data_IF_619847000072
#
_entry.id   IF_619847000072
#
_cell.length_a   1.000
_cell.length_b   1.000
_cell.length_c   1.000
_cell.angle_alpha   90.00
_cell.angle_beta   90.00
_cell.angle_gamma   90.00
#
_symmetry.space_group_name_H-M   'P 1'
#
loop_
_entity.id
_entity.type
_entity.pdbx_description
1 polymer ?
#
# COMPACT_ATOMS: atom_id res chain seq x y z
N UNK A 1 -15.16 -0.50 -1.60
CA UNK A 1 -16.65 -0.13 -1.53
C UNK A 1 -17.23 -0.76 -1.99
N UNK A 2 -17.15 -1.17 -3.01
CA UNK A 2 -18.16 -2.11 -4.26
C UNK A 2 -18.73 -3.32 -3.40
N UNK A 3 -18.04 -4.10 -2.41
CA UNK A 3 -18.34 -5.91 -1.81
C UNK A 3 -19.81 -5.11 -0.81
N UNK A 4 -19.94 -4.57 -0.45
CA UNK A 4 -20.46 -4.08 0.63
C UNK A 4 -21.92 -3.91 0.33
N UNK A 5 -22.18 -2.94 -1.05
CA UNK A 5 -23.01 -2.15 -1.52
C UNK A 5 -24.11 -3.57 -2.23
N UNK A 6 -22.88 -4.43 -2.85
CA UNK A 6 -23.72 -6.23 -3.51
C UNK A 6 -23.64 -6.81 -2.81
N UNK A 7 -23.24 -7.02 -1.39
CA UNK A 7 -24.11 -7.70 -0.53
C UNK A 7 -25.24 -7.74 0.21
N UNK A 8 -25.30 -6.40 0.39
CA UNK A 8 -26.81 -5.72 1.07
C UNK A 8 -27.83 -5.67 -0.30
N UNK A 9 -27.69 -5.57 -1.65
CA UNK A 9 -28.58 -5.78 -2.47
C UNK A 9 -28.66 -7.36 -2.34
N UNK A 10 -27.93 -8.43 -2.31
CA UNK A 10 -28.33 -9.75 -2.38
C UNK A 10 -29.00 -10.02 -1.33
N UNK A 11 -28.91 -9.61 -0.35
CA UNK A 11 -29.82 -10.19 0.75
C UNK A 11 -31.10 -9.29 0.65
N UNK A 12 -31.38 -8.37 0.37
CA UNK A 12 -32.93 -7.43 -0.11
C UNK A 12 -33.54 -8.36 -0.99
N UNK A 13 -32.66 -8.81 -1.90
CA UNK A 13 -33.14 -9.60 -2.97
C UNK A 13 -33.56 -10.70 -2.28
N UNK A 14 -32.91 -11.59 -1.64
CA UNK A 14 -33.83 -13.10 -0.86
C UNK A 14 -34.84 -12.95 -0.06
N UNK A 15 -34.78 -11.60 0.47
CA UNK A 15 -36.08 -11.08 1.68
C UNK A 15 -36.86 -11.22 0.48
N UNK A 16 -37.15 -10.39 0.03
CA UNK A 16 -38.09 -10.50 -1.12
C UNK A 16 -38.65 -10.89 -2.10
N UNK A 17 -37.61 -12.56 -2.44
CA UNK A 17 -37.62 -13.54 -2.86
C UNK A 17 -38.54 -14.49 -1.70
N UNK A 18 -38.25 -14.28 -1.29
CA UNK A 18 -39.12 -15.34 0.54
C UNK A 18 -40.35 -15.12 0.58
N UNK A 19 -40.32 -13.68 0.81
CA UNK A 19 -41.89 -13.04 0.73
C UNK A 19 -43.03 -13.08 -0.64
N UNK A 20 -41.99 -13.06 -1.47
CA UNK A 20 -43.14 -13.90 -2.73
C UNK A 20 -43.45 -14.95 -2.59
N UNK A 21 -42.96 -16.06 -2.16
CA UNK A 21 -42.92 -17.09 -2.44
C UNK A 21 -43.98 -17.73 -1.22
N UNK A 22 -43.65 -17.31 -0.30
CA UNK A 22 -44.54 -17.49 1.19
C UNK A 22 -46.13 -16.83 0.83
N UNK A 23 -46.18 -15.79 0.27
CA UNK A 23 -47.40 -15.18 -0.09
C UNK A 23 -48.39 -15.79 -0.82
N UNK A 24 -47.60 -16.16 -2.43
CA UNK A 24 -47.97 -17.50 -2.94
C UNK A 24 -48.30 -19.37 -1.81
N UNK A 25 -47.64 -19.11 -1.32
CA UNK A 25 -47.94 -20.56 -0.47
C UNK A 25 -48.97 -20.81 0.22
N UNK A 26 -49.38 -19.10 1.05
CA UNK A 26 -50.55 -19.57 2.16
C UNK A 26 -51.76 -19.14 1.50
N UNK A 27 -52.00 -19.00 -0.27
CA UNK A 27 -52.72 -18.53 -1.10
C UNK A 27 -53.19 -16.92 -0.81
N UNK A 28 -52.35 -16.19 -0.07
CA UNK A 28 -52.94 -14.93 -0.27
C UNK A 28 -52.58 -14.16 -1.43
N UNK A 29 -51.79 -14.72 -2.30
CA UNK A 29 -51.64 -14.26 -3.73
C UNK A 29 -51.60 -15.44 -4.60
N UNK A 30 -52.54 -15.39 -5.87
CA UNK A 30 -53.23 -16.88 -6.24
C UNK A 30 -51.61 -16.54 -7.30
N UNK A 31 -51.41 -15.25 -8.16
CA UNK A 31 -50.62 -14.98 -9.56
C UNK A 31 -49.47 -16.00 -9.36
N UNK A 32 -49.47 -16.78 -10.82
CA UNK A 32 -48.63 -17.42 -10.97
C UNK A 32 -46.99 -16.57 -11.45
N UNK A 33 -46.77 -15.54 -11.84
CA UNK A 33 -46.19 -14.46 -12.20
C UNK A 33 -45.41 -14.03 -10.81
N UNK A 34 -46.12 -14.13 -9.63
CA UNK A 34 -45.43 -14.09 -8.36
C UNK A 34 -44.27 -14.75 -7.89
N UNK A 35 -45.12 -16.16 -8.05
CA UNK A 35 -44.18 -17.79 -7.62
C UNK A 35 -42.85 -17.40 -8.55
N UNK A 36 -42.80 -17.13 -9.99
CA UNK A 36 -41.91 -17.39 -10.92
C UNK A 36 -40.91 -16.11 -10.67
N UNK A 37 -40.93 -14.79 -10.42
CA UNK A 37 -40.91 -13.94 -10.40
C UNK A 37 -40.18 -13.50 -8.67
N UNK A 38 -40.63 -14.12 -7.31
CA UNK A 38 -39.84 -14.56 -6.27
C UNK A 38 -38.88 -15.72 -6.16
N UNK A 39 -38.99 -16.48 -7.39
CA UNK A 39 -37.94 -17.75 -7.44
C UNK A 39 -36.58 -17.11 -7.92
N UNK A 40 -36.91 -16.27 -9.10
CA UNK A 40 -35.60 -15.69 -9.82
C UNK A 40 -34.82 -14.42 -8.71
N UNK A 41 -36.20 -14.20 -8.07
CA UNK A 41 -35.48 -13.07 -7.34
C UNK A 41 -34.33 -13.46 -6.05
N UNK A 42 -34.82 -14.63 -5.82
CA UNK A 42 -33.98 -15.75 -5.02
C UNK A 42 -32.79 -16.15 -5.16
N UNK A 43 -33.02 -16.77 -6.78
CA UNK A 43 -31.72 -17.17 -7.36
C UNK A 43 -30.88 -16.03 -7.06
N UNK A 44 -30.91 -14.93 -8.12
CA UNK A 44 -30.23 -13.78 -7.95
C UNK A 44 -29.42 -13.58 -6.98
N UNK A 45 -30.52 -12.90 -5.46
CA UNK A 45 -30.04 -12.33 -4.11
C UNK A 45 -29.06 -13.50 -3.88
N UNK A 46 -29.02 -14.74 -3.60
CA UNK A 46 -27.71 -16.26 -3.75
C UNK A 46 -26.92 -15.50 -4.21
N UNK A 47 -26.58 -15.42 -5.73
CA UNK A 47 -25.48 -15.55 -6.25
C UNK A 47 -24.62 -13.79 -5.91
N UNK A 48 -25.76 -12.99 -5.77
CA UNK A 48 -24.87 -11.44 -5.10
C UNK A 48 -24.51 -11.67 -3.87
N UNK A 49 -25.18 -12.29 -2.84
CA UNK A 49 -24.42 -12.41 -1.17
C UNK A 49 -23.45 -13.47 -1.74
N UNK A 50 -23.25 -14.23 -2.31
CA UNK A 50 -22.55 -15.36 -2.61
C UNK A 50 -21.10 -14.37 -3.26
N UNK A 51 -21.06 -13.77 -4.22
CA UNK A 51 -20.16 -12.57 -4.79
C UNK A 51 -19.94 -11.63 -4.00
N UNK A 52 -20.65 -10.78 -2.83
CA UNK A 52 -20.39 -10.10 -2.30
C UNK A 52 -19.65 -10.67 -0.73
N UNK A 53 -19.87 -11.82 -0.59
CA UNK A 53 -19.27 -12.16 0.45
C UNK A 53 -17.94 -13.09 0.46
N UNK A 54 -17.23 -13.64 -1.15
CA UNK A 54 -16.29 -13.86 -1.32
C UNK A 54 -15.70 -12.59 -1.62
N UNK A 55 -15.86 -11.81 -2.24
CA UNK A 55 -15.37 -10.04 -2.26
C UNK A 55 -14.75 -9.38 -0.94
N UNK A 56 -15.62 -9.82 0.06
CA UNK A 56 -15.54 -9.16 1.54
C UNK A 56 -14.36 -10.27 2.43
N UNK A 57 -14.42 -11.78 1.81
CA UNK A 57 -13.33 -12.65 2.38
C UNK A 57 -12.15 -12.21 1.44
N UNK A 58 -11.78 -12.57 0.69
CA UNK A 58 -11.22 -11.86 -0.38
C UNK A 58 -10.50 -10.38 0.26
N UNK A 59 -10.84 -9.73 0.95
CA UNK A 59 -10.38 -8.44 0.91
C UNK A 59 -10.00 -8.38 2.52
N UNK A 60 -10.40 -9.46 3.23
CA UNK A 60 -9.57 -9.99 4.49
C UNK A 60 -9.17 -11.11 4.43
N UNK A 61 -8.31 -11.60 3.60
CA UNK A 61 -7.20 -12.72 2.75
C UNK A 61 -6.18 -11.82 2.89
N UNK A 62 -6.52 -10.49 1.63
CA UNK A 62 -5.21 -9.54 1.11
C UNK A 62 -4.62 -9.43 2.51
N UNK A 63 -3.33 -10.12 2.73
CA UNK A 63 -2.49 -9.47 3.39
C UNK A 63 -2.59 -8.27 4.33
N UNK A 64 -3.46 -7.81 5.19
CA UNK A 64 -3.74 -6.76 6.07
C UNK A 64 -2.52 -6.27 6.85
N UNK A 65 -1.68 -5.82 5.58
CA UNK A 65 -0.39 -5.10 7.06
C UNK A 65 -1.01 -4.31 8.12
N UNK A 66 -1.04 -4.34 8.99
CA UNK A 66 -1.71 -4.05 10.41
C UNK A 66 -1.32 -2.36 10.62
N UNK A 67 -1.78 -1.69 9.25
CA UNK A 67 -1.48 -0.15 9.85
C UNK A 67 -2.39 0.59 9.93
N UNK A 68 -2.65 1.17 10.99
CA UNK A 68 -3.91 2.46 11.42
C UNK A 68 -3.90 3.24 10.40
N UNK A 69 -4.68 4.11 10.15
CA UNK A 69 -4.99 4.54 8.80
C UNK A 69 -3.60 6.43 9.01
N UNK A 70 -3.18 6.32 10.50
CA UNK A 70 -2.45 7.43 11.04
C UNK A 70 -0.89 6.92 10.64
N UNK A 71 -0.92 5.33 10.74
CA UNK A 71 0.93 5.02 10.56
C UNK A 71 0.87 4.98 8.89
N UNK A 72 0.09 4.74 7.96
CA UNK A 72 -0.35 4.68 6.48
C UNK A 72 0.39 6.43 6.23
N UNK A 73 0.06 7.05 6.48
CA UNK A 73 0.83 8.55 6.36
C UNK A 73 1.69 9.47 6.76
N UNK A 74 2.28 8.64 8.29
CA UNK A 74 3.65 8.69 8.86
C UNK A 74 4.65 7.65 7.92
N UNK A 75 4.54 6.39 7.80
CA UNK A 75 4.97 5.90 6.35
C UNK A 75 5.36 6.85 5.51
N UNK A 76 4.37 6.93 4.58
CA UNK A 76 4.18 7.35 3.38
C UNK A 76 5.26 8.82 3.26
N UNK A 77 5.00 9.59 4.16
CA UNK A 77 5.55 10.78 4.10
C UNK A 77 6.92 10.36 4.55
N UNK A 78 7.19 9.68 5.77
CA UNK A 78 8.72 9.79 6.06
C UNK A 78 9.39 8.64 4.55
N UNK A 79 8.80 7.93 3.91
CA UNK A 79 9.45 7.07 2.63
C UNK A 79 9.74 8.30 2.05
N UNK A 80 8.77 9.19 1.45
CA UNK A 80 9.04 10.33 0.62
C UNK A 80 10.00 11.02 0.87
N UNK A 81 10.36 11.79 1.87
CA UNK A 81 11.44 12.46 2.38
C UNK A 81 12.83 11.66 2.54
N UNK A 82 12.55 10.81 2.84
CA UNK A 82 13.77 9.71 2.83
C UNK A 82 14.49 9.48 1.61
N UNK A 83 13.39 9.19 0.18
CA UNK A 83 13.81 8.99 -1.16
C UNK A 83 14.32 10.64 -1.49
N UNK A 84 13.48 11.74 -1.41
CA UNK A 84 14.10 13.21 -1.57
C UNK A 84 15.48 13.33 -0.62
N UNK A 85 15.96 13.06 0.22
CA UNK A 85 16.69 13.14 1.19
C UNK A 85 18.22 12.66 0.22
N UNK A 86 17.90 11.32 -0.09
CA UNK A 86 18.80 10.92 -0.87
C UNK A 86 19.35 11.31 -2.59
N UNK A 87 18.13 12.17 -3.08
CA UNK A 87 18.43 12.00 -4.33
C UNK A 87 19.09 13.70 -3.95
N UNK A 88 18.12 14.74 -3.20
CA UNK A 88 18.87 15.84 -3.54
C UNK A 88 20.10 16.30 -2.35
N UNK A 89 20.68 16.06 -3.61
CA UNK A 89 22.38 16.76 -3.58
C UNK A 89 22.93 18.20 -3.84
N UNK A 90 21.61 18.84 -4.40
CA UNK A 90 22.36 20.37 -4.51
C UNK A 90 20.90 21.40 -4.40
N UNK A 91 20.48 20.98 -3.69
CA UNK A 91 19.23 22.05 -3.13
C UNK A 91 18.06 21.86 -4.06
N UNK A 92 18.08 21.64 -5.51
CA UNK A 92 17.15 21.11 -6.05
C UNK A 92 16.97 20.09 -7.00
N UNK A 93 15.02 19.71 -7.18
CA UNK A 93 14.78 18.32 -7.30
C UNK A 93 14.45 18.51 -8.79
N UNK A 94 14.69 18.03 -9.71
CA UNK A 94 14.66 17.88 -11.25
C UNK A 94 13.86 17.19 -11.91
N UNK A 95 13.47 17.18 -12.83
CA UNK A 95 12.00 16.49 -13.26
C UNK A 95 12.48 14.80 -13.48
N UNK A 96 13.78 13.93 -13.58
CA UNK A 96 13.85 12.93 -13.52
C UNK A 96 13.90 12.31 -12.30
N UNK A 97 14.40 13.33 -11.34
CA UNK A 97 14.40 12.88 -9.84
C UNK A 97 13.06 12.45 -9.33
N UNK A 98 12.26 13.36 -9.56
CA UNK A 98 10.62 12.94 -9.40
C UNK A 98 10.06 11.85 -9.87
N UNK A 99 10.27 11.47 -11.14
CA UNK A 99 10.25 10.52 -12.16
C UNK A 99 10.23 8.96 -10.82
N UNK A 100 11.91 9.19 -10.41
CA UNK A 100 12.62 7.99 -9.51
C UNK A 100 11.82 7.98 -8.24
N UNK A 101 11.16 8.76 -7.98
CA UNK A 101 11.23 9.08 -6.56
C UNK A 101 10.04 8.15 -6.69
N UNK A 102 8.65 9.11 -7.57
CA UNK A 102 7.53 8.68 -8.16
C UNK A 102 7.65 6.87 -8.16
N UNK A 103 8.34 5.99 -9.28
CA UNK A 103 8.74 5.10 -9.59
C UNK A 103 8.65 4.24 -8.44
N UNK A 104 9.73 4.42 -7.73
CA UNK A 104 10.39 3.47 -6.38
C UNK A 104 9.32 3.50 -5.87
N UNK A 105 8.42 4.36 -5.35
CA UNK A 105 7.54 4.75 -4.13
C UNK A 105 6.40 3.76 -5.05
N UNK A 106 5.93 3.90 -6.28
CA UNK A 106 4.76 3.19 -6.56
C UNK A 106 5.28 1.43 -6.28
N UNK A 107 6.82 1.13 -7.23
CA UNK A 107 7.33 -0.22 -6.68
C UNK A 107 7.05 -1.11 -5.18
N UNK A 108 7.43 0.01 -4.19
CA UNK A 108 7.58 -0.51 -2.68
C UNK A 108 5.96 -0.26 -1.90
N UNK A 109 5.39 0.19 -2.35
CA UNK A 109 3.86 0.36 -1.67
C UNK A 109 2.38 0.13 -2.70
N UNK A 110 2.85 -0.17 -3.93
CA UNK A 110 2.03 -0.50 -4.67
C UNK A 110 1.21 0.61 -5.04
N UNK A 111 1.25 1.56 -4.92
CA UNK A 111 0.12 2.92 -5.07
C UNK A 111 0.99 3.75 -5.64
N UNK A 112 0.87 4.88 -6.64
CA UNK A 112 1.00 6.04 -7.29
C UNK A 112 0.92 7.19 -6.04
N UNK A 113 2.02 7.77 -6.10
CA UNK A 113 1.81 9.18 -5.76
C UNK A 113 2.09 10.22 -6.58
N UNK A 114 1.71 11.28 -6.66
CA UNK A 114 1.32 12.34 -7.28
C UNK A 114 2.63 13.38 -7.27
N UNK A 115 2.94 13.71 -8.63
CA UNK A 115 4.12 14.65 -8.60
C UNK A 115 4.39 15.87 -8.23
N UNK A 116 3.11 16.54 -7.56
CA UNK A 116 3.34 17.30 -6.54
C UNK A 116 3.05 17.34 -5.27
N UNK A 117 3.01 15.91 -4.66
CA UNK A 117 3.11 16.15 -3.25
C UNK A 117 4.62 15.78 -3.53
N UNK A 118 5.45 14.73 -3.70
CA UNK A 118 7.04 14.68 -3.74
C UNK A 118 7.40 16.35 -4.00
N UNK A 119 7.47 17.09 -5.11
CA UNK A 119 7.67 18.89 -5.07
C UNK A 119 7.11 19.62 -3.92
N UNK A 120 5.96 19.49 -2.97
CA UNK A 120 6.09 20.41 -1.99
C UNK A 120 6.37 19.78 -0.77
N UNK A 121 6.59 18.51 -0.84
CA UNK A 121 7.95 18.15 0.46
C UNK A 121 8.78 18.10 0.05
N UNK A 122 9.63 18.16 -0.84
CA UNK A 122 11.03 18.62 -1.07
C UNK A 122 11.18 20.02 -0.64
N UNK A 123 10.15 21.07 -1.25
CA UNK A 123 10.16 22.14 -1.02
C UNK A 123 10.14 22.63 0.34
N UNK A 124 9.22 21.64 1.45
CA UNK A 124 9.21 21.57 2.82
C UNK A 124 10.56 21.12 2.81
N UNK A 125 11.40 20.49 2.77
CA UNK A 125 12.30 20.10 3.19
C UNK A 125 13.89 20.79 3.02
N UNK A 126 13.71 21.59 2.22
CA UNK A 126 14.93 22.61 1.57
C UNK A 126 14.70 23.75 2.69
N UNK A 127 13.57 24.69 2.73
CA UNK A 127 12.54 25.61 3.69
C UNK A 127 13.52 25.13 5.26
N UNK A 128 13.12 24.00 5.81
CA UNK A 128 12.93 23.80 7.08
C UNK A 128 14.66 23.24 7.80
N UNK A 129 15.30 22.89 6.34
CA UNK A 129 16.93 22.21 6.72
C UNK A 129 17.37 20.82 7.21
N UNK A 130 15.97 19.79 6.69
CA UNK A 130 15.33 18.86 7.34
C UNK A 130 16.90 17.80 7.36
N UNK A 131 17.55 17.04 8.76
CA UNK A 131 18.23 16.36 8.57
C UNK A 131 17.30 14.93 8.64
N UNK A 132 17.54 14.38 8.06
CA UNK A 132 16.46 13.34 7.70
C UNK A 132 17.05 12.03 8.56
N UNK A 133 18.07 11.95 8.74
CA UNK A 133 18.76 11.05 10.13
C UNK A 133 18.03 11.26 11.43
N UNK A 134 18.18 12.38 12.06
CA UNK A 134 17.31 13.10 13.11
C UNK A 134 15.96 12.61 13.19
N UNK A 135 14.87 13.28 11.88
CA UNK A 135 13.63 12.59 11.67
C UNK A 135 13.33 11.06 11.97
N UNK A 136 14.28 10.03 10.96
CA UNK A 136 14.59 8.77 11.50
C UNK A 136 14.11 8.60 12.93
N UNK A 137 15.45 8.66 13.54
CA UNK A 137 15.23 8.64 15.04
C UNK A 137 14.17 8.56 15.59
N UNK A 138 13.36 9.88 15.37
CA UNK A 138 12.55 10.80 16.15
C UNK A 138 10.86 9.94 15.64
N UNK A 139 10.73 9.30 14.34
CA UNK A 139 9.50 8.90 13.84
C UNK A 139 9.51 7.42 14.04
N UNK A 140 11.04 6.58 14.22
CA UNK A 140 11.09 4.78 14.53
C UNK A 140 10.61 4.26 15.25
N UNK A 141 9.76 5.04 16.46
CA UNK A 141 8.87 4.21 17.35
C UNK A 141 7.60 4.37 16.35
N UNK A 142 7.02 5.34 15.62
CA UNK A 142 5.99 4.76 15.07
C UNK A 142 5.66 4.63 13.71
N UNK A 143 6.65 3.55 13.38
CA UNK A 143 6.49 2.59 12.22
C UNK A 143 6.76 1.55 12.44
N UNK A 144 6.03 0.48 11.96
CA UNK A 144 5.82 -0.87 12.27
C UNK A 144 7.49 -1.28 11.56
N UNK A 145 7.63 -2.59 11.96
CA UNK A 145 8.80 -3.63 11.31
C UNK A 145 9.10 -3.59 9.55
N UNK A 146 7.45 -3.59 9.11
CA UNK A 146 7.77 -3.48 7.51
C UNK A 146 7.83 -2.91 6.53
N UNK A 147 7.24 -1.19 7.22
CA UNK A 147 7.50 -0.22 7.05
C UNK A 147 9.24 0.64 7.25
N UNK A 148 10.04 0.06 7.93
CA UNK A 148 11.36 0.30 8.68
C UNK A 148 11.93 -0.60 7.23
N UNK A 149 11.59 -1.44 6.83
CA UNK A 149 12.36 -2.60 6.12
C UNK A 149 12.28 -2.08 4.55
N UNK A 150 10.91 -1.41 4.12
CA UNK A 150 10.20 -0.39 3.10
C UNK A 150 11.12 0.99 2.94
N UNK A 151 11.31 1.49 3.64
CA UNK A 151 12.12 2.16 4.25
C UNK A 151 13.91 1.85 3.07
N UNK A 152 14.52 1.18 4.20
CA UNK A 152 15.16 0.76 2.90
C UNK A 152 15.76 0.36 2.09
N UNK A 153 14.81 -0.52 1.80
CA UNK A 153 14.55 -0.88 0.12
C UNK A 153 14.50 0.28 -0.77
N UNK A 154 13.52 1.19 -0.36
CA UNK A 154 13.51 2.17 -1.03
C UNK A 154 14.79 2.93 -1.41
N UNK A 155 15.45 3.53 -0.25
CA UNK A 155 16.54 4.10 -0.30
C UNK A 155 17.46 2.81 -1.17
N UNK A 156 17.59 1.73 -1.36
CA UNK A 156 18.37 1.04 -2.32
C UNK A 156 18.02 0.97 -3.53
N UNK A 157 16.69 1.14 -3.94
CA UNK A 157 16.09 1.69 -4.79
C UNK A 157 16.75 2.81 -5.72
N UNK A 158 17.07 3.98 -5.18
CA UNK A 158 17.23 5.49 -5.35
C UNK A 158 18.55 4.99 -5.09
N UNK A 159 19.45 4.63 -4.37
CA UNK A 159 21.15 4.64 -4.79
C UNK A 159 21.44 3.73 -5.53
N UNK A 160 21.18 2.58 -5.79
CA UNK A 160 21.47 1.94 -6.76
C UNK A 160 20.88 1.91 -8.44
N UNK A 161 20.66 3.26 -8.59
CA UNK A 161 19.99 3.61 -9.93
C UNK A 161 20.74 3.62 -10.62
N UNK A 162 22.09 4.05 -10.66
CA UNK A 162 23.21 4.84 -11.59
C UNK A 162 24.03 2.53 -11.60
N UNK A 163 23.48 1.99 -10.79
CA UNK A 163 23.94 0.82 -10.72
C UNK A 163 25.43 0.42 -10.01
N UNK A 164 25.82 1.19 -9.17
CA UNK A 164 27.20 1.54 -8.47
C UNK A 164 26.91 1.92 -7.03
N UNK A 165 27.08 1.56 -6.15
CA UNK A 165 27.02 2.21 -4.92
C UNK A 165 28.50 2.27 -4.32
N UNK A 166 28.78 3.64 -4.11
CA UNK A 166 29.94 4.40 -3.78
C UNK A 166 30.11 3.70 -2.12
N UNK A 167 31.40 4.47 -1.69
CA UNK A 167 31.24 4.72 -0.13
C UNK A 167 30.46 5.66 0.37
N UNK A 168 30.08 6.59 0.27
CA UNK A 168 29.53 7.54 0.84
C UNK A 168 27.86 6.94 0.62
N UNK A 169 27.55 6.66 -0.10
CA UNK A 169 25.99 6.29 -0.10
C UNK A 169 26.17 4.80 0.57
N UNK A 170 27.04 3.98 0.41
CA UNK A 170 26.70 3.10 1.41
C UNK A 170 26.63 3.60 2.90
N UNK A 171 27.79 4.36 3.27
CA UNK A 171 27.56 5.02 4.93
C UNK A 171 26.25 5.74 5.01
N UNK A 172 25.69 6.40 3.93
CA UNK A 172 24.30 6.91 4.31
C UNK A 172 23.23 6.09 4.12
N UNK A 173 23.50 4.92 3.44
CA UNK A 173 22.66 3.92 3.72
C UNK A 173 22.58 2.79 5.34
N UNK A 174 23.81 3.22 6.04
CA UNK A 174 24.20 2.75 7.23
C UNK A 174 23.76 3.72 8.43
N UNK A 175 23.64 4.86 7.88
CA UNK A 175 22.95 5.58 8.70
C UNK A 175 21.51 5.75 8.86
N UNK A 176 20.91 5.64 7.72
CA UNK A 176 19.05 5.21 7.59
C UNK A 176 19.03 4.21 8.55
N UNK A 177 19.49 3.37 8.26
CA UNK A 177 19.57 1.67 8.84
C UNK A 177 19.65 2.32 10.47
N UNK A 178 20.85 3.03 11.12
CA UNK A 178 20.44 3.32 12.30
C UNK A 178 19.22 4.35 12.51
N UNK A 179 19.22 5.34 12.41
CA UNK A 179 18.06 6.28 12.40
C UNK A 179 16.70 5.18 12.60
N UNK A 180 16.55 4.09 11.68
CA UNK A 180 15.31 3.39 12.06
C UNK A 180 15.62 2.05 12.94
N UNK A 181 16.73 2.32 13.23
CA UNK A 181 16.87 0.77 14.59
C UNK A 181 16.54 -0.55 14.19
N UNK A 182 17.27 -0.92 12.88
CA UNK A 182 17.01 -1.62 11.79
C UNK A 182 18.55 -2.57 12.46
N UNK A 183 18.21 -4.03 13.14
CA UNK A 183 19.34 -4.69 13.53
C UNK A 183 20.18 -4.87 12.57
N UNK A 184 20.88 -4.77 12.49
CA UNK A 184 22.98 -5.05 11.22
C UNK A 184 22.31 -6.43 10.46
N UNK A 185 21.90 -7.65 11.11
CA UNK A 185 21.58 -8.84 10.69
C UNK A 185 20.65 -9.20 9.58
N UNK A 186 19.27 -7.84 10.25
CA UNK A 186 18.61 -7.70 9.39
C UNK A 186 18.68 -7.24 8.25
N UNK A 187 19.07 -5.91 8.16
CA UNK A 187 19.87 -4.76 7.45
C UNK A 187 20.43 -5.75 6.49
N UNK A 188 21.73 -6.17 6.55
CA UNK A 188 22.55 -7.67 5.32
C UNK A 188 21.84 -8.22 4.68
N UNK A 189 20.33 -8.63 5.39
CA UNK A 189 20.01 -10.17 4.63
C UNK A 189 18.83 -9.06 3.66
N UNK A 190 19.01 -7.91 3.77
CA UNK A 190 17.86 -7.23 3.08
C UNK A 190 18.73 -6.50 1.86
N UNK A 191 19.68 -5.98 2.15
CA UNK A 191 20.63 -5.52 1.37
C UNK A 191 21.09 -6.99 0.36
N UNK A 192 21.40 -8.16 0.84
CA UNK A 192 21.65 -9.03 0.07
C UNK A 192 20.56 -9.95 -0.96
N UNK A 193 19.61 -9.97 -0.57
CA UNK A 193 18.04 -10.14 -0.72
C UNK A 193 17.69 -9.02 -1.90
N UNK A 194 18.09 -7.81 -1.94
CA UNK A 194 18.22 -6.97 -3.00
C UNK A 194 18.92 -7.22 -4.01
N UNK A 195 19.99 -7.10 -3.73
CA UNK A 195 21.18 -7.08 -4.41
C UNK A 195 20.95 -8.73 -5.71
N UNK A 196 20.54 -9.73 -4.92
CA UNK A 196 20.54 -10.96 -5.47
C UNK A 196 19.14 -10.59 -6.92
N UNK A 197 18.27 -9.78 -6.54
CA UNK A 197 17.18 -9.48 -7.07
C UNK A 197 17.08 -8.97 -8.45
N UNK A 198 18.35 -8.41 -8.40
CA UNK A 198 19.04 -6.87 -9.79
C UNK A 198 20.20 -7.69 -10.40
N UNK A 199 20.71 -8.85 -9.73
CA UNK A 199 21.81 -9.59 -10.64
C UNK A 199 22.83 -8.86 -10.42
N UNK A 200 23.21 -7.69 -9.37
CA UNK A 200 24.09 -7.02 -9.08
C UNK A 200 25.07 -7.87 -7.91
N UNK A 201 25.45 -8.74 -8.46
CA UNK A 201 26.37 -9.64 -8.04
C UNK A 201 27.90 -8.85 -8.35
N UNK A 202 28.57 -8.37 -7.23
CA UNK A 202 30.00 -7.88 -7.40
C UNK A 202 30.41 -8.80 -8.18
N UNK A 203 30.93 -8.25 -9.72
CA UNK A 203 32.17 -9.05 -10.45
C UNK A 203 33.94 -8.51 -9.85
N UNK A 204 33.48 -9.82 -8.91
CA UNK A 204 35.00 -9.80 -8.08
C UNK A 204 36.33 -9.19 -9.45
#
# INVERSE_FOLDING_TARGET
MGGIRVLATGITLLILGFIAIGAYQTHSVTDPLVMTGGSVALGVGVLLTLLGFLSSVFQEFSPKTGIHRGDTAIFSHTLIRCMIAITVADNELEDEEVKAVASVFKRVTGSPVGEKIIRETAGEMMESGVDIISELKNTQSSLDKSSKEKIIIASLYILAADGIMDEGEEMFLEDIRDGLKVPMGRFNKIKKDFLASRNLTKRG
#
